data_IF_501190082277
#
_entry.id   IF_501190082277
#
_cell.length_a   1.000
_cell.length_b   1.000
_cell.length_c   1.000
_cell.angle_alpha   90.00
_cell.angle_beta   90.00
_cell.angle_gamma   90.00
#
_symmetry.space_group_name_H-M   'P 1'
#
loop_
_entity.id
_entity.type
_entity.pdbx_description
1 polymer ?
#
# COMPACT_ATOMS: atom_id res chain seq x y z
N UNK A 1 26.55 -0.87 -3.97
CA UNK A 1 25.28 -0.83 -4.29
C UNK A 1 24.61 -0.06 -3.43
N UNK A 2 24.45 -0.64 -1.79
CA UNK A 2 24.09 -0.34 -0.78
C UNK A 2 23.95 1.11 -0.39
N UNK A 3 24.94 1.97 -0.46
CA UNK A 3 24.86 3.66 -0.22
C UNK A 3 24.03 4.19 -0.67
N UNK A 4 23.96 3.86 -2.49
CA UNK A 4 23.02 4.17 -3.10
C UNK A 4 21.85 4.10 -2.85
N UNK A 5 21.32 2.88 -2.68
CA UNK A 5 19.88 2.14 -2.12
C UNK A 5 19.96 3.48 -1.06
N UNK A 6 20.34 3.42 0.41
CA UNK A 6 20.22 3.96 1.15
C UNK A 6 19.29 5.31 0.68
N UNK A 7 20.43 6.12 -0.39
CA UNK A 7 20.62 7.89 -0.31
C UNK A 7 19.30 7.76 -1.05
N UNK A 8 19.06 6.96 -1.94
CA UNK A 8 17.25 7.29 -2.70
C UNK A 8 15.98 6.85 -1.59
N UNK A 9 16.54 5.70 -0.66
CA UNK A 9 15.36 5.55 0.24
C UNK A 9 15.68 7.04 1.09
N UNK A 10 15.96 7.49 1.73
CA UNK A 10 16.04 8.37 2.24
C UNK A 10 15.66 10.07 1.65
N UNK A 11 16.00 9.96 0.32
CA UNK A 11 15.35 11.07 -0.19
C UNK A 11 13.41 11.33 -0.64
N UNK A 12 13.52 9.52 -0.86
CA UNK A 12 11.59 8.97 -1.60
C UNK A 12 11.47 9.65 0.25
N UNK A 13 11.56 8.49 1.31
CA UNK A 13 10.79 8.65 2.89
C UNK A 13 10.50 9.50 3.35
N UNK A 14 11.80 10.52 3.56
CA UNK A 14 11.76 11.27 4.21
C UNK A 14 11.06 12.70 3.89
N UNK A 15 10.72 12.66 2.94
CA UNK A 15 9.83 13.61 2.48
C UNK A 15 8.52 13.13 2.67
N UNK A 16 8.29 11.64 2.25
CA UNK A 16 6.74 11.22 2.42
C UNK A 16 6.50 11.05 4.06
N UNK A 17 7.27 10.99 5.33
CA UNK A 17 6.95 10.88 6.54
C UNK A 17 6.41 12.26 7.39
N UNK A 18 6.95 13.11 6.86
CA UNK A 18 6.24 14.27 7.04
C UNK A 18 4.98 14.38 7.13
N UNK A 19 3.88 14.35 5.94
CA UNK A 19 2.79 13.85 5.92
C UNK A 19 2.30 12.89 5.00
N UNK A 20 2.53 11.75 5.80
CA UNK A 20 2.17 10.56 4.50
C UNK A 20 0.62 10.05 4.82
N UNK A 21 -0.25 10.90 5.29
CA UNK A 21 -1.93 10.33 5.24
C UNK A 21 -2.11 11.73 4.17
N UNK A 22 -1.77 12.98 4.38
CA UNK A 22 -2.65 14.13 3.25
C UNK A 22 -1.83 13.62 1.89
N UNK A 23 -0.78 12.97 1.92
CA UNK A 23 -0.05 12.64 0.46
C UNK A 23 -0.96 11.34 0.18
N UNK A 24 -1.16 10.25 0.49
CA UNK A 24 -2.28 9.13 0.70
C UNK A 24 -3.29 9.90 0.29
N UNK A 25 -4.08 10.09 1.35
CA UNK A 25 -5.76 11.21 0.23
C UNK A 25 -5.03 11.77 -0.67
N UNK A 26 -4.18 12.34 -1.15
CA UNK A 26 -4.53 13.17 -2.33
C UNK A 26 -4.45 12.32 -3.37
N UNK A 27 -3.38 11.42 -3.29
CA UNK A 27 -2.92 10.60 -4.26
C UNK A 27 -4.46 9.75 -4.75
N UNK A 28 -4.95 9.08 -3.65
CA UNK A 28 -6.22 8.23 -3.37
C UNK A 28 -7.26 8.78 -3.96
N UNK A 29 -7.46 10.20 -3.64
CA UNK A 29 -8.75 10.75 -4.31
C UNK A 29 -8.79 10.72 -6.37
N UNK A 30 -7.78 10.04 -6.87
CA UNK A 30 -7.79 10.13 -8.10
C UNK A 30 -8.10 8.49 -8.18
N UNK A 31 -8.28 7.61 -7.31
CA UNK A 31 -8.87 6.52 -8.06
C UNK A 31 -9.65 5.98 -8.52
N UNK A 32 -10.01 4.90 -9.54
CA UNK A 32 -10.77 4.78 -10.05
C UNK A 32 -11.63 3.61 -9.82
N UNK A 33 -11.46 2.33 -8.68
CA UNK A 33 -11.33 1.95 -8.08
C UNK A 33 -11.66 0.32 -9.38
N UNK A 34 -10.45 0.28 -10.04
CA UNK A 34 -10.03 -0.51 -11.28
C UNK A 34 -9.67 -1.59 -10.56
N UNK A 35 -9.45 -2.07 -9.43
CA UNK A 35 -8.89 -3.29 -8.51
C UNK A 35 -7.57 -4.10 -8.79
N UNK A 36 -6.72 -3.52 -9.71
CA UNK A 36 -5.76 -3.76 -10.83
C UNK A 36 -4.90 -3.84 -9.20
N UNK A 37 -4.63 -3.29 -8.60
CA UNK A 37 -3.60 -3.65 -7.90
C UNK A 37 -3.75 -4.27 -6.25
N UNK A 38 -4.91 -5.02 -6.42
CA UNK A 38 -5.37 -6.28 -5.82
C UNK A 38 -5.20 -7.23 -6.41
N UNK A 39 -5.95 -7.26 -7.07
CA UNK A 39 -5.59 -8.95 -8.42
C UNK A 39 -4.38 -9.44 -8.47
N UNK A 40 -3.80 -7.94 -8.55
CA UNK A 40 -1.88 -8.40 -9.19
C UNK A 40 -0.92 -8.73 -8.40
N UNK A 41 -1.21 -8.46 -6.83
CA UNK A 41 -0.66 -9.14 -5.64
C UNK A 41 -0.37 -10.53 -5.56
N UNK A 42 0.76 -10.67 -5.13
CA UNK A 42 1.40 -11.81 -4.96
C UNK A 42 0.56 -12.50 -3.15
N UNK A 43 0.55 -11.72 -2.73
CA UNK A 43 0.48 -12.10 -1.56
C UNK A 43 -1.01 -12.28 -1.12
N UNK A 44 -2.46 -11.61 -2.48
CA UNK A 44 -3.39 -11.80 -2.01
C UNK A 44 -4.26 -12.52 -2.94
N UNK A 45 -4.49 -14.35 -1.99
CA UNK A 45 -5.13 -14.99 -2.97
C UNK A 45 -6.70 -15.07 -2.08
N UNK A 46 -7.47 -14.16 -2.79
CA UNK A 46 -9.32 -14.38 -2.66
C UNK A 46 -9.54 -16.26 -2.61
N UNK A 47 -9.77 -16.48 -1.38
CA UNK A 47 -10.35 -17.64 -1.02
C UNK A 47 -11.59 -17.91 -1.94
N UNK A 48 -12.31 -18.91 -2.81
CA UNK A 48 -13.51 -19.16 -3.58
C UNK A 48 -15.20 -18.44 -2.76
N UNK A 49 -14.98 -18.35 -1.74
CA UNK A 49 -16.07 -17.87 -0.41
C UNK A 49 -15.80 -16.70 -0.53
N UNK A 50 -14.86 -16.21 -0.27
CA UNK A 50 -14.80 -14.93 -0.49
C UNK A 50 -14.99 -13.90 -1.60
N UNK A 51 -15.37 -14.31 -2.66
CA UNK A 51 -15.49 -14.16 -3.69
C UNK A 51 -17.39 -14.04 -3.76
N UNK A 52 -17.45 -15.01 -3.27
CA UNK A 52 -19.20 -15.32 -3.04
C UNK A 52 -19.96 -14.31 -2.34
N UNK A 53 -19.59 -13.67 -1.31
CA UNK A 53 -19.96 -12.63 0.26
C UNK A 53 -19.97 -11.64 -0.37
N UNK A 54 -21.31 -10.65 -0.17
CA UNK A 54 -21.58 -9.84 -0.53
C UNK A 54 -20.56 -8.65 0.42
N UNK A 55 -19.48 -7.89 -0.65
CA UNK A 55 -18.61 -6.79 -0.08
C UNK A 55 -19.50 -5.39 0.65
N UNK A 56 -20.30 -5.34 1.74
CA UNK A 56 -20.39 -4.62 1.99
C UNK A 56 -19.80 -2.87 2.29
N UNK A 57 -18.37 -3.32 2.28
CA UNK A 57 -17.64 -1.81 2.68
C UNK A 57 -17.01 -1.13 1.48
N UNK A 58 -17.15 -1.88 -0.23
CA UNK A 58 -17.14 -1.26 -1.01
C UNK A 58 -18.58 -0.97 -1.73
N UNK A 59 -18.92 0.38 -1.84
CA UNK A 59 -20.07 0.41 -2.91
C UNK A 59 -20.06 0.79 -4.12
N UNK A 60 -21.14 -0.25 -4.47
CA UNK A 60 -21.18 -0.04 -5.70
C UNK A 60 -21.46 1.36 -6.65
N UNK A 61 -20.71 1.64 -8.00
CA UNK A 61 -21.10 3.34 -8.44
C UNK A 61 -20.02 4.40 -7.65
N UNK A 62 -19.65 4.23 -6.37
CA UNK A 62 -18.89 5.41 -5.80
C UNK A 62 -17.51 5.13 -6.38
N UNK A 63 -17.19 6.53 -6.91
CA UNK A 63 -15.20 6.71 -7.95
C UNK A 63 -15.42 8.19 -7.02
N UNK A 64 -14.52 8.64 -6.50
CA UNK A 64 -13.22 7.72 -5.72
C UNK A 64 -13.65 6.77 -5.35
N UNK A 65 -13.02 5.88 -4.66
CA UNK A 65 -13.77 5.03 -3.27
C UNK A 65 -13.50 6.04 -2.32
N UNK A 66 -14.34 5.12 -0.88
CA UNK A 66 -14.18 5.71 0.07
C UNK A 66 -12.68 5.30 0.83
N UNK A 67 -12.11 6.39 1.45
CA UNK A 67 -10.74 6.42 1.60
C UNK A 67 -10.30 5.02 2.23
N UNK A 68 -11.28 4.51 3.26
CA UNK A 68 -11.53 3.20 3.89
C UNK A 68 -11.41 2.65 3.08
N UNK A 69 -11.36 2.24 1.99
CA UNK A 69 -10.99 1.12 0.63
C UNK A 69 -9.04 0.84 0.72
N UNK A 70 -8.66 2.46 -0.02
CA UNK A 70 -7.06 2.00 0.21
C UNK A 70 -6.49 1.87 1.75
N UNK A 71 -6.93 2.00 2.82
CA UNK A 71 -6.81 1.64 4.15
C UNK A 71 -6.57 0.79 4.62
N UNK A 72 -7.82 -0.13 4.26
CA UNK A 72 -7.67 -1.25 4.52
C UNK A 72 -6.89 -2.50 3.59
N UNK A 73 -6.64 -1.86 2.39
CA UNK A 73 -6.07 -2.93 1.24
C UNK A 73 -4.57 -2.15 2.31
N UNK A 74 -4.56 -1.23 2.56
CA UNK A 74 -2.81 -1.43 3.07
C UNK A 74 -2.40 -1.89 4.50
N UNK A 75 -3.72 -2.19 4.95
CA UNK A 75 -3.70 -2.12 6.61
C UNK A 75 -3.55 -4.29 6.08
N UNK A 76 -4.46 -4.86 5.43
CA UNK A 76 -4.44 -6.13 4.78
C UNK A 76 -3.14 -6.75 4.59
N UNK A 77 -2.05 -6.02 3.54
CA UNK A 77 -0.69 -6.17 3.51
C UNK A 77 0.42 -5.99 3.90
N UNK A 78 0.17 -5.63 5.40
CA UNK A 78 1.08 -4.72 6.12
C UNK A 78 2.12 -5.43 6.81
N UNK A 79 2.09 -6.81 7.25
CA UNK A 79 2.94 -7.57 7.54
C UNK A 79 3.65 -8.30 5.83
N UNK A 80 3.03 -8.62 5.01
CA UNK A 80 2.79 -9.84 3.80
C UNK A 80 3.73 -9.16 2.87
N UNK A 81 3.57 -7.83 2.44
CA UNK A 81 3.92 -7.24 1.35
C UNK A 81 5.31 -6.95 1.40
N UNK A 82 5.80 -8.05 -0.13
CA UNK A 82 7.18 -7.99 -0.38
C UNK A 82 7.49 -7.03 -1.65
N UNK A 83 7.04 -6.03 -1.45
CA UNK A 83 7.92 -4.64 -2.28
C UNK A 83 7.83 -5.39 -3.60
N UNK A 84 7.15 -5.45 -4.18
CA UNK A 84 7.24 -6.00 -5.58
C UNK A 84 6.60 -5.30 -6.97
N UNK A 85 6.00 -3.79 -6.64
CA UNK A 85 6.10 -2.75 -7.57
C UNK A 85 4.51 -3.20 -8.49
N UNK A 86 4.16 -4.04 -8.55
CA UNK A 86 2.86 -4.65 -9.20
C UNK A 86 1.75 -3.36 -9.34
N UNK A 87 1.44 -3.38 -7.77
CA UNK A 87 -0.16 -2.13 -7.57
C UNK A 87 0.52 -0.98 -8.08
N UNK A 88 1.52 -0.55 -7.91
CA UNK A 88 1.80 1.01 -8.84
C UNK A 88 2.12 0.64 -9.98
N UNK A 89 2.87 0.18 -10.91
CA UNK A 89 2.89 -0.16 -12.15
C UNK A 89 1.62 -0.68 -13.15
N UNK A 90 0.86 -1.14 -12.99
CA UNK A 90 -0.62 -1.52 -12.97
C UNK A 90 -1.59 -0.57 -12.60
N UNK A 91 -1.28 0.39 -11.91
CA UNK A 91 -2.42 1.41 -11.80
C UNK A 91 -2.71 2.65 -12.94
N UNK A 92 -4.04 2.50 -13.40
CA UNK A 92 -4.11 3.75 -14.72
C UNK A 92 -4.20 4.99 -14.03
N UNK A 93 -3.74 5.38 -12.36
CA UNK A 93 -3.70 6.48 -12.48
C UNK A 93 -2.32 6.83 -12.02
N UNK A 94 -1.16 6.35 -12.32
CA UNK A 94 -0.10 6.06 -11.53
C UNK A 94 -0.16 7.03 -10.21
N UNK A 95 -0.74 6.02 -9.35
CA UNK A 95 -0.81 6.03 -8.22
C UNK A 95 0.43 5.18 -7.50
N UNK A 96 1.19 6.14 -6.46
CA UNK A 96 2.64 5.80 -6.06
C UNK A 96 2.25 4.61 -4.89
N UNK A 97 1.26 3.15 -5.23
CA UNK A 97 0.87 2.04 -4.18
C UNK A 97 1.62 1.84 -3.87
N UNK A 98 3.12 1.28 -4.28
CA UNK A 98 4.13 0.94 -3.64
C UNK A 98 4.84 1.40 -2.92
N UNK A 99 5.12 2.31 -2.75
CA UNK A 99 5.60 3.26 -2.26
C UNK A 99 5.04 3.79 -0.92
N UNK A 100 3.84 3.69 -0.72
CA UNK A 100 2.85 3.81 0.52
C UNK A 100 2.78 2.89 1.52
N UNK A 101 2.36 1.30 0.58
CA UNK A 101 2.30 0.03 1.25
C UNK A 101 3.87 -0.25 1.65
N UNK A 102 5.03 0.28 1.10
CA UNK A 102 6.38 -0.01 2.08
C UNK A 102 6.40 0.98 3.10
N UNK A 103 6.23 2.06 2.81
CA UNK A 103 6.35 3.10 4.21
C UNK A 103 5.29 2.66 5.38
N UNK A 104 4.28 1.84 4.79
CA UNK A 104 3.10 1.50 6.40
C UNK A 104 3.68 0.18 6.84
N UNK A 105 4.09 -0.55 5.69
CA UNK A 105 4.75 -1.86 6.29
C UNK A 105 6.14 -1.87 7.05
N UNK A 106 6.91 -0.56 6.82
CA UNK A 106 7.75 -0.40 7.90
C UNK A 106 7.70 0.05 9.04
N UNK A 107 6.57 1.02 9.66
CA UNK A 107 5.64 1.72 10.82
C UNK A 107 5.40 0.01 11.44
N UNK A 108 4.58 -0.69 10.80
CA UNK A 108 4.29 -2.00 11.24
C UNK A 108 5.47 -2.57 12.03
N UNK A 109 6.66 -2.64 11.08
CA UNK A 109 7.53 -3.30 11.62
C UNK A 109 8.90 -3.03 12.80
N UNK A 110 7.90 -1.39 12.83
CA UNK A 110 8.87 -1.12 13.79
C UNK A 110 7.88 -1.16 15.67
N UNK A 111 6.72 -1.00 14.95
CA UNK A 111 5.42 -1.38 16.29
C UNK A 111 5.70 -2.87 16.51
N UNK A 112 6.09 -4.00 16.04
CA UNK A 112 6.12 -5.11 16.07
C UNK A 112 7.21 -6.13 16.02
N UNK A 113 8.12 -7.03 16.72
CA UNK A 113 9.50 -7.44 16.25
C UNK A 113 9.57 -8.32 15.04
N UNK A 114 9.80 -8.18 13.94
CA UNK A 114 9.48 -8.51 12.68
C UNK A 114 10.74 -9.47 12.84
N UNK A 115 9.53 -10.96 12.47
CA UNK A 115 10.51 -12.08 12.14
C UNK A 115 11.49 -11.94 11.11
N UNK A 116 11.78 -10.79 10.01
CA UNK A 116 12.61 -10.62 9.02
C UNK A 116 13.96 -9.59 9.90
N UNK A 117 13.91 -9.21 10.90
CA UNK A 117 14.57 -8.18 11.83
C UNK A 117 14.24 -6.52 11.58
N UNK A 118 14.81 -6.01 12.37
CA UNK A 118 14.32 -4.18 12.31
C UNK A 118 14.49 -3.69 11.49
N UNK A 119 13.09 -3.04 11.03
CA UNK A 119 13.37 -1.80 9.66
C UNK A 119 14.64 -0.79 9.95
N UNK A 120 15.14 -0.26 9.03
CA UNK A 120 16.35 0.79 9.01
C UNK A 120 15.69 2.03 8.62
N UNK A 121 13.96 2.00 8.52
CA UNK A 121 13.46 3.33 8.55
C UNK A 121 12.36 3.18 9.74
N UNK A 122 12.40 4.38 9.93
CA UNK A 122 11.16 4.65 11.34
C UNK A 122 10.35 5.90 11.03
N UNK A 123 9.08 6.13 11.05
CA UNK A 123 8.51 6.73 11.28
C UNK A 123 8.94 7.79 12.33
#
# INVERSE_FOLDING_TARGET
>A
MIKLGEKWRKKDFDALSKDLWGAIQKETSRCIKCYSCIENCPVCYPSADSLKTKQYMVKPGEVPPNPMFHMRRFAHISDSCVNCGQCEELCAMDIPLAKFSHAIRVEADSAFEPKLGKSTYSN
#
